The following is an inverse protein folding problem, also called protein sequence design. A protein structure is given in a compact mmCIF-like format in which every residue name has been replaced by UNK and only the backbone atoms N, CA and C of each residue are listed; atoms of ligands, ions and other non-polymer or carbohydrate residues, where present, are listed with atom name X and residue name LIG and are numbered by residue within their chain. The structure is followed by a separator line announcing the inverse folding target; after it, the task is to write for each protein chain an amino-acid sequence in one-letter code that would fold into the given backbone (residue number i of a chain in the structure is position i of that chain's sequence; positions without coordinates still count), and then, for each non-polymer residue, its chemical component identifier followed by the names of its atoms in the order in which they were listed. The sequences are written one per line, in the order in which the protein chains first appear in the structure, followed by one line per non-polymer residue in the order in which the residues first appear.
data_IF_528919696811
#
_entry.id   IF_528919696811
#
_cell.length_a   1.000
_cell.length_b   1.000
_cell.length_c   1.000
_cell.angle_alpha   90.00
_cell.angle_beta   90.00
_cell.angle_gamma   90.00
#
_symmetry.space_group_name_H-M   'P 1'
#
loop_
_entity.id
_entity.type
_entity.pdbx_description
1 polymer ?
#
# COMPACT_ATOMS: atom_id res chain seq x y z
N UNK A 1 -23.70 20.66 -8.38
CA UNK A 1 -24.21 19.49 -8.22
C UNK A 1 -23.18 18.81 -8.01
N UNK A 2 -23.22 18.29 -6.60
CA UNK A 2 -22.36 17.34 -6.02
C UNK A 2 -22.81 15.95 -5.89
N UNK A 3 -22.22 15.37 -6.82
CA UNK A 3 -22.11 13.91 -6.85
C UNK A 3 -20.93 13.18 -6.51
N UNK A 4 -20.92 13.42 -4.87
CA UNK A 4 -20.22 12.73 -4.38
C UNK A 4 -20.36 11.26 -3.84
N UNK A 5 -20.09 10.48 -5.51
CA UNK A 5 -20.55 8.65 -4.78
C UNK A 5 -19.26 8.15 -3.91
N UNK A 6 -19.70 8.16 -2.84
CA UNK A 6 -19.00 7.42 -2.11
C UNK A 6 -18.82 6.32 -2.60
N UNK A 7 -17.58 5.40 -2.44
CA UNK A 7 -17.16 4.11 -3.29
C UNK A 7 -17.90 2.94 -2.67
N UNK A 8 -18.44 2.32 -3.38
CA UNK A 8 -18.96 0.70 -2.87
C UNK A 8 -17.31 0.02 -3.24
N UNK A 9 -17.05 0.00 -2.10
CA UNK A 9 -16.45 -0.94 -1.95
C UNK A 9 -16.98 -2.02 -1.10
N UNK A 10 -17.25 -3.08 -1.64
CA UNK A 10 -18.48 -3.96 -0.70
C UNK A 10 -17.67 -4.54 -0.20
N UNK A 11 -16.35 -4.58 -0.06
CA UNK A 11 -15.44 -5.93 0.67
C UNK A 11 -14.21 -5.11 1.30
N UNK A 12 -14.79 -4.47 2.07
CA UNK A 12 -13.71 -3.23 2.26
C UNK A 12 -13.00 -4.18 4.29
N UNK A 13 -11.68 -4.83 3.80
CA UNK A 13 -11.40 -5.88 5.25
C UNK A 13 -10.66 -5.16 6.80
N UNK A 14 -10.26 -3.96 6.68
CA UNK A 14 -10.16 -2.95 7.81
C UNK A 14 -10.02 -1.26 6.95
N UNK A 15 -10.39 -0.40 7.48
CA UNK A 15 -10.06 0.98 7.38
C UNK A 15 -9.13 1.43 8.51
N UNK A 16 -8.61 2.40 7.93
CA UNK A 16 -7.17 2.88 8.90
C UNK A 16 -7.43 4.32 8.29
N UNK A 17 -7.15 5.28 8.99
CA UNK A 17 -7.09 6.85 9.03
C UNK A 17 -5.45 6.80 8.81
N UNK A 18 -5.78 7.68 7.17
CA UNK A 18 -4.17 8.10 6.79
C UNK A 18 -3.24 8.94 7.81
N UNK A 19 -2.29 8.19 7.91
CA UNK A 19 -1.07 9.04 9.08
C UNK A 19 -0.85 9.92 9.29
N UNK A 20 -0.41 10.85 10.32
CA UNK A 20 -0.23 11.94 11.34
C UNK A 20 0.47 12.94 9.47
N UNK A 21 0.11 14.16 9.74
CA UNK A 21 0.40 15.32 8.97
C UNK A 21 2.00 15.34 8.52
N UNK A 22 3.00 14.62 9.72
CA UNK A 22 4.13 14.44 8.86
C UNK A 22 3.98 13.62 7.90
N UNK A 23 3.66 12.38 7.72
CA UNK A 23 3.55 11.04 6.36
C UNK A 23 3.07 12.21 5.25
N UNK A 24 1.86 12.98 5.54
CA UNK A 24 1.53 13.53 4.30
C UNK A 24 2.60 14.49 3.71
N UNK A 25 3.37 15.02 4.65
CA UNK A 25 4.57 16.33 4.50
C UNK A 25 5.71 15.54 3.56
N UNK A 26 5.84 14.41 3.81
CA UNK A 26 6.73 13.53 3.64
C UNK A 26 6.58 12.87 2.06
N UNK A 27 5.10 12.84 1.90
CA UNK A 27 4.72 12.04 0.79
C UNK A 27 5.11 13.63 -0.33
N UNK A 28 4.20 14.76 0.04
CA UNK A 28 4.37 15.77 -0.89
C UNK A 28 5.75 16.46 -0.73
N UNK A 29 6.73 16.14 0.19
CA UNK A 29 8.24 16.18 -0.36
C UNK A 29 8.71 15.76 -1.56
N UNK A 30 8.63 14.30 -1.42
CA UNK A 30 9.09 13.32 -1.84
C UNK A 30 8.76 13.53 -3.31
N UNK A 31 7.37 13.61 -3.79
CA UNK A 31 6.23 13.90 -4.92
C UNK A 31 7.28 15.16 -5.91
N UNK A 32 7.09 15.94 -5.29
CA UNK A 32 7.63 17.70 -5.73
C UNK A 32 9.32 17.34 -6.03
N UNK A 33 9.89 16.55 -5.52
CA UNK A 33 11.03 16.37 -6.41
C UNK A 33 11.01 16.03 -8.04
N UNK A 34 10.12 15.32 -7.95
CA UNK A 34 10.12 14.87 -9.96
C UNK A 34 8.64 14.71 -10.48
N UNK A 35 7.99 16.22 -10.50
CA UNK A 35 6.62 15.75 -10.81
C UNK A 35 6.24 15.28 -12.25
N UNK A 36 7.15 14.51 -12.94
CA UNK A 36 6.05 13.99 -13.84
C UNK A 36 5.82 12.24 -13.74
N UNK A 37 6.27 11.92 -12.30
CA UNK A 37 5.45 10.66 -11.58
C UNK A 37 5.41 11.14 -9.87
N UNK A 38 5.01 12.28 -9.65
CA UNK A 38 4.91 13.13 -8.27
C UNK A 38 4.01 12.10 -7.62
N UNK A 39 3.03 12.25 -8.47
CA UNK A 39 1.46 11.71 -8.20
C UNK A 39 1.74 10.50 -7.67
N UNK A 40 2.18 9.32 -8.57
CA UNK A 40 2.45 7.92 -7.63
C UNK A 40 3.34 7.65 -6.83
N UNK A 41 4.37 8.68 -6.57
CA UNK A 41 5.02 8.69 -5.44
C UNK A 41 4.39 9.37 -4.46
N UNK A 42 3.83 10.09 -4.54
CA UNK A 42 2.48 10.87 -3.36
C UNK A 42 2.26 9.59 -2.74
N UNK A 43 1.26 8.83 -3.61
CA UNK A 43 0.09 7.47 -3.57
C UNK A 43 1.06 6.32 -2.73
N UNK A 44 2.17 6.08 -3.66
CA UNK A 44 2.82 4.85 -2.77
C UNK A 44 4.02 5.33 -1.75
N UNK A 45 4.41 6.40 -1.09
CA UNK A 45 4.29 6.75 0.27
C UNK A 45 3.32 6.90 1.12
N UNK A 46 2.35 7.48 1.03
CA UNK A 46 0.80 6.90 1.91
C UNK A 46 0.48 5.62 2.16
N UNK A 47 0.59 5.07 1.03
CA UNK A 47 0.27 3.53 0.93
C UNK A 47 1.59 2.52 2.56
N UNK A 48 2.66 2.92 1.87
CA UNK A 48 3.74 2.33 2.35
C UNK A 48 3.45 2.57 4.22
N UNK A 49 3.17 4.42 4.51
CA UNK A 49 3.03 4.64 5.45
C UNK A 49 1.25 4.27 6.10
N UNK A 50 0.63 3.95 5.38
CA UNK A 50 -0.59 3.30 6.36
C UNK A 50 -0.60 1.91 6.60
N UNK A 51 0.52 1.15 5.65
CA UNK A 51 0.53 -0.46 5.68
C UNK A 51 1.52 -0.88 7.49
N UNK A 52 2.63 0.37 7.13
CA UNK A 52 3.22 0.48 8.71
C UNK A 52 2.84 0.87 9.97
N UNK A 53 1.72 2.02 9.71
CA UNK A 53 0.64 2.12 11.36
C UNK A 53 -0.11 1.08 10.98
N UNK A 54 -0.65 0.04 10.77
CA UNK A 54 -1.50 -1.19 10.53
C UNK A 54 -0.73 -2.12 11.09
N UNK A 55 1.10 -2.16 10.62
CA UNK A 55 1.00 -3.86 10.99
C UNK A 55 1.80 -3.50 12.19
N UNK A 56 2.39 -1.99 13.02
CA UNK A 56 2.64 -1.76 14.11
C UNK A 56 1.33 -1.96 14.91
N UNK A 57 0.46 -1.27 15.02
CA UNK A 57 -0.69 -1.77 15.43
C UNK A 57 -1.12 -3.01 15.75
N UNK A 58 -0.73 -4.47 14.79
CA UNK A 58 -0.25 -5.68 15.19
C UNK A 58 0.35 -6.10 16.02
N UNK A 59 1.57 -5.11 16.15
CA UNK A 59 2.91 -5.80 16.88
C UNK A 59 3.76 -6.18 16.12
N UNK A 60 3.54 -5.95 14.93
CA UNK A 60 4.99 -5.94 14.39
C UNK A 60 5.98 -4.69 14.22
N UNK A 61 7.42 -5.01 13.88
CA UNK A 61 8.40 -3.98 13.65
C UNK A 61 8.51 -3.76 12.30
N UNK A 62 8.73 -2.85 11.81
CA UNK A 62 8.35 -2.04 10.59
C UNK A 62 9.96 -0.72 10.49
N UNK A 63 10.00 -1.12 9.21
CA UNK A 63 11.62 -0.10 8.66
C UNK A 63 11.15 0.34 7.23
N UNK A 64 10.53 1.51 7.57
CA UNK A 64 10.38 2.60 6.14
C UNK A 64 11.80 2.69 5.12
N UNK A 65 12.87 2.77 6.11
CA UNK A 65 13.98 3.57 5.33
C UNK A 65 14.82 2.38 5.04
N UNK A 66 14.76 1.21 5.35
CA UNK A 66 15.13 -0.21 4.40
C UNK A 66 14.28 -0.26 2.92
N UNK A 67 12.92 0.36 3.01
CA UNK A 67 12.40 0.22 1.28
C UNK A 67 13.25 0.83 0.17
N UNK A 68 12.53 0.44 -1.22
CA UNK A 68 12.86 1.00 -2.02
C UNK A 68 12.64 2.18 -2.37
N UNK A 69 11.44 2.17 -1.93
CA UNK A 69 9.95 3.04 -1.75
C UNK A 69 10.45 4.50 -1.34
N UNK A 70 11.57 4.08 0.28
CA UNK A 70 12.63 5.36 0.74
C UNK A 70 13.11 5.80 -0.18
N UNK A 71 14.02 5.20 -0.99
CA UNK A 71 15.04 5.80 -1.56
C UNK A 71 15.09 6.80 -3.13
N UNK A 72 15.03 7.67 -3.10
CA UNK A 72 14.73 9.08 -4.05
C UNK A 72 15.22 8.73 -5.11
N UNK A 73 16.32 7.58 -5.63
CA UNK A 73 16.43 7.18 -7.09
C UNK A 73 15.56 6.30 -7.00
N UNK A 74 15.10 5.00 -6.54
CA UNK A 74 14.70 3.79 -6.85
C UNK A 74 12.81 4.37 -6.99
N UNK A 75 12.39 5.06 -6.01
CA UNK A 75 11.28 5.69 -6.47
C UNK A 75 10.54 6.28 -7.81
N UNK A 76 11.53 6.72 -8.30
CA UNK A 76 11.47 7.47 -9.55
C UNK A 76 11.75 6.44 -11.08
N UNK A 77 12.71 5.55 -10.53
CA UNK A 77 12.65 4.45 -11.67
C UNK A 77 11.75 3.44 -11.96
N UNK A 78 11.56 3.04 -10.34
CA UNK A 78 10.42 1.73 -10.39
C UNK A 78 9.17 2.24 -9.44
N UNK A 79 7.90 2.25 -9.75
CA UNK A 79 6.54 2.15 -9.29
C UNK A 79 6.84 0.92 -7.83
N UNK A 80 7.55 1.49 -6.73
CA UNK A 80 7.91 0.93 -5.74
C UNK A 80 7.56 1.62 -4.50
N UNK A 81 6.61 0.71 -3.80
CA UNK A 81 6.17 1.17 -2.44
C UNK A 81 6.41 -0.27 -1.33
N UNK A 82 7.18 -0.65 -0.79
CA UNK A 82 7.54 -1.77 -0.67
C UNK A 82 7.95 -1.35 1.34
N UNK A 83 7.35 -2.03 2.29
CA UNK A 83 7.79 -1.93 3.65
C UNK A 83 8.34 -3.15 4.10
N UNK A 84 9.62 -2.79 4.41
CA UNK A 84 10.17 -3.50 5.00
C UNK A 84 10.03 -4.38 6.55
N UNK A 85 9.74 -5.16 6.71
CA UNK A 85 9.31 -5.70 7.70
C UNK A 85 10.33 -7.12 8.40
N UNK A 86 11.26 -6.50 8.86
CA UNK A 86 12.68 -6.96 10.05
C UNK A 86 12.06 -8.74 10.79
N UNK A 87 12.91 -9.50 9.91
CA UNK A 87 12.35 -11.21 10.41
C UNK A 87 11.69 -11.95 9.11
N UNK A 88 11.17 -11.12 8.64
CA UNK A 88 9.74 -11.55 7.75
C UNK A 88 10.07 -11.51 6.37
N UNK A 89 10.35 -10.00 5.73
CA UNK A 89 10.60 -9.86 4.06
C UNK A 89 10.58 -8.25 4.13
N UNK A 90 10.00 -8.49 2.45
CA UNK A 90 9.52 -7.15 2.06
C UNK A 90 7.65 -7.39 1.83
N UNK A 91 6.78 -6.62 1.91
CA UNK A 91 5.65 -6.22 1.77
C UNK A 91 5.72 -5.30 0.80
N UNK A 92 4.89 -5.45 -0.41
CA UNK A 92 4.80 -4.19 -1.51
C UNK A 92 2.92 -3.70 -0.96
N UNK A 93 3.08 -2.59 -0.85
CA UNK A 93 1.55 -1.72 -0.75
C UNK A 93 1.12 -1.25 -2.41
N UNK A 94 -0.09 -1.86 -2.56
CA UNK A 94 -0.80 -1.45 -3.87
C UNK A 94 -1.88 -0.64 -3.41
N UNK A 95 -2.04 0.75 -4.66
CA UNK A 95 -3.06 1.43 -4.30
C UNK A 95 -3.87 1.44 -5.80
N UNK A 96 -5.06 0.77 -5.71
CA UNK A 96 -6.14 0.99 -6.43
C UNK A 96 -7.18 2.31 -6.66
N UNK A 97 -7.66 2.53 -8.02
CA UNK A 97 -8.65 3.63 -8.32
C UNK A 97 -10.08 2.86 -7.42
N UNK A 98 -11.12 3.62 -7.22
CA UNK A 98 -12.30 3.17 -6.82
C UNK A 98 -13.06 2.60 -8.32
N UNK A 99 -13.43 1.79 -7.83
CA UNK A 99 -14.38 0.64 -8.91
C UNK A 99 -13.35 -0.20 -9.62
N UNK A 100 -11.97 -0.27 -8.82
CA UNK A 100 -11.33 -1.12 -9.22
C UNK A 100 -11.46 -2.50 -9.40
N UNK A 101 -11.74 -3.67 -10.37
CA UNK A 101 -11.98 -4.94 -10.00
C UNK A 101 -10.42 -5.77 -10.17
N UNK A 102 -9.06 -5.11 -10.29
CA UNK A 102 -7.86 -5.63 -10.46
C UNK A 102 -6.79 -4.71 -10.09
N UNK A 103 -5.56 -5.27 -9.27
CA UNK A 103 -4.47 -4.17 -8.86
C UNK A 103 -3.75 -4.24 -9.64
N UNK A 104 -3.01 -3.80 -10.61
CA UNK A 104 -1.65 -3.57 -11.35
C UNK A 104 -0.24 -3.94 -10.11
N UNK A 105 0.40 -4.88 -10.65
CA UNK A 105 1.95 -5.11 -10.22
C UNK A 105 2.94 -5.21 -11.05
N UNK A 106 3.97 -3.89 -10.91
CA UNK A 106 4.89 -3.92 -12.13
C UNK A 106 5.67 -4.99 -11.77
N UNK A 107 6.09 -5.34 -13.02
CA UNK A 107 6.87 -6.60 -13.51
C UNK A 107 8.30 -6.11 -12.13
N UNK A 108 8.86 -5.35 -12.21
CA UNK A 108 10.18 -4.83 -11.54
C UNK A 108 9.97 -4.81 -9.94
N UNK A 109 8.76 -5.91 -9.46
CA UNK A 109 8.48 -5.50 -7.95
C UNK A 109 8.11 -6.38 -7.37
N UNK A 110 7.96 -7.70 -8.21
CA UNK A 110 7.27 -8.83 -8.13
C UNK A 110 8.55 -9.59 -7.34
N UNK A 111 9.82 -9.67 -7.39
CA UNK A 111 10.64 -10.14 -6.73
C UNK A 111 11.02 -10.22 -5.18
N UNK A 112 10.96 -10.83 -4.50
CA UNK A 112 11.56 -10.84 -3.23
C UNK A 112 10.70 -10.35 -1.98
N UNK A 113 8.76 -10.30 -2.45
CA UNK A 113 7.91 -9.75 -2.07
C UNK A 113 7.24 -10.96 -1.23
N UNK A 114 7.10 -10.88 0.14
CA UNK A 114 6.80 -11.95 1.05
C UNK A 114 5.01 -11.94 1.25
N UNK A 115 4.75 -10.80 0.81
CA UNK A 115 3.19 -10.24 0.77
C UNK A 115 2.85 -8.83 -0.25
N UNK A 116 1.77 -8.62 -0.70
CA UNK A 116 0.79 -8.04 -1.56
C UNK A 116 -0.12 -7.31 -0.79
N UNK A 117 -0.29 -6.14 -0.06
CA UNK A 117 -1.36 -5.54 0.73
C UNK A 117 -2.20 -4.58 -0.46
N UNK A 118 -3.09 -4.50 -0.68
CA UNK A 118 -4.29 -3.76 -2.07
C UNK A 118 -4.90 -3.22 -0.99
N UNK A 119 -5.18 -1.37 -1.33
CA UNK A 119 -5.94 -1.01 -0.45
C UNK A 119 -6.27 -0.04 -1.92
N UNK A 120 -7.50 0.96 -1.43
CA UNK A 120 -8.12 2.33 -1.89
C UNK A 120 -7.75 3.26 -0.63
N UNK A 121 -7.47 4.74 -1.80
CA UNK A 121 -7.13 5.79 -0.58
C UNK A 121 -8.53 6.31 -0.97
N UNK A 122 -8.57 7.34 -0.04
CA UNK A 122 -10.11 8.17 0.24
C UNK A 122 -9.31 9.78 0.15
N UNK A 123 -8.84 10.64 -0.49
CA UNK A 123 -7.96 12.06 0.12
C UNK A 123 -8.83 13.10 0.12
N UNK A 124 -10.16 13.16 -0.16
CA UNK A 124 -10.86 14.37 -0.19
C UNK A 124 -11.91 14.21 0.83
N UNK A 125 -12.05 13.39 1.25
CA UNK A 125 -12.88 13.49 2.73
C UNK A 125 -11.93 14.59 3.61
N UNK A 126 -12.87 15.15 4.74
CA UNK A 126 -12.08 15.73 5.61
C UNK A 126 -11.25 15.50 6.92
N UNK A 127 -11.32 14.03 6.67
CA UNK A 127 -9.93 13.23 7.65
C UNK A 127 -9.93 12.45 6.18
N UNK A 128 -8.55 11.87 5.78
CA UNK A 128 -8.28 11.14 4.52
C UNK A 128 -8.48 9.73 5.45
N UNK A 129 -8.19 8.64 4.76
CA UNK A 129 -8.30 7.91 5.08
C UNK A 129 -8.22 6.62 3.79
N UNK A 130 -7.94 5.18 3.97
CA UNK A 130 -7.13 4.52 3.36
C UNK A 130 -8.31 3.23 3.86
N UNK A 131 -8.60 2.50 2.78
CA UNK A 131 -9.64 1.00 2.96
C UNK A 131 -8.40 -0.20 2.25
N UNK A 132 -8.13 -0.52 3.20
CA UNK A 132 -7.10 -2.02 3.18
C UNK A 132 -8.31 -2.55 2.68
N UNK A 133 -8.19 -3.89 1.90
CA UNK A 133 -9.23 -4.47 1.42
C UNK A 133 -8.97 -6.01 1.17
N UNK A 134 -7.36 -6.17 1.46
CA UNK A 134 -6.83 -7.54 1.96
C UNK A 134 -5.18 -7.81 1.23
N UNK A 135 -4.66 -9.04 1.18
CA UNK A 135 -3.54 -9.24 0.35
C UNK A 135 -3.57 -10.72 0.12
N UNK A 136 -2.44 -10.35 -1.37
CA UNK A 136 -1.92 -11.86 -1.61
C UNK A 136 -0.62 -12.07 -1.08
N UNK A 137 -0.39 -13.59 -1.15
CA UNK A 137 1.15 -13.87 -0.64
C UNK A 137 2.16 -14.08 -1.81
N UNK A 138 1.38 -14.06 -2.83
CA UNK A 138 2.64 -14.34 -4.12
C UNK A 138 1.41 -14.02 -5.32
N UNK A 139 2.48 -13.20 -6.32
CA UNK A 139 1.78 -12.72 -7.74
C UNK A 139 2.35 -13.69 -8.53
N UNK A 140 1.77 -14.04 -9.60
CA UNK A 140 2.69 -15.10 -11.05
C UNK A 140 1.80 -14.00 -11.94
N UNK A 141 1.47 -13.16 -11.96
CA UNK A 141 0.73 -12.20 -12.99
C UNK A 141 1.25 -10.72 -12.81
N UNK A 142 0.99 -9.93 -14.02
CA UNK A 142 1.12 -8.80 -13.32
C UNK A 142 -0.33 -7.62 -12.85
N UNK A 143 -1.31 -8.93 -12.63
CA UNK A 143 -2.00 -8.63 -12.28
C UNK A 143 -2.75 -9.02 -10.97
N UNK A 144 -3.34 -8.83 -9.78
CA UNK A 144 -3.64 -9.18 -8.91
C UNK A 144 -5.46 -9.16 -9.06
N UNK A 145 -6.26 -10.00 -9.09
CA UNK A 145 -7.68 -10.05 -8.94
C UNK A 145 -8.39 -9.69 -7.59
N UNK A 146 -8.99 -8.77 -7.43
CA UNK A 146 -9.43 -8.05 -6.08
C UNK A 146 -10.31 -9.34 -5.82
N UNK A 147 -10.98 -9.96 -5.86
CA UNK A 147 -11.68 -11.26 -5.33
C UNK A 147 -10.87 -12.39 -4.67
N UNK A 148 -9.71 -12.48 -5.70
CA UNK A 148 -8.45 -13.69 -4.64
C UNK A 148 -7.95 -13.04 -3.49
N UNK A 149 -8.51 -11.79 -3.09
CA UNK A 149 -7.62 -11.33 -1.45
C UNK A 149 -8.29 -11.89 -0.43
N UNK A 150 -7.27 -12.38 0.00
CA UNK A 150 -7.30 -13.07 1.71
C UNK A 150 -7.39 -11.43 2.51
N UNK A 151 -8.11 -12.06 3.71
CA UNK A 151 -8.42 -11.32 4.84
C UNK A 151 -7.39 -11.13 5.61
N UNK A 152 -6.66 -9.58 5.64
CA UNK A 152 -5.61 -9.28 6.41
C UNK A 152 -5.43 -9.93 7.93
N UNK A 153 -6.97 -10.09 8.55
CA UNK A 153 -7.01 -11.02 9.48
C UNK A 153 -5.88 -12.11 9.77
N UNK A 154 -5.58 -12.87 8.63
CA UNK A 154 -4.73 -14.11 8.16
C UNK A 154 -3.48 -13.47 8.03
N UNK A 155 -3.10 -12.24 7.70
CA UNK A 155 -1.92 -12.10 7.20
C UNK A 155 -0.66 -12.17 8.52
N UNK A 156 -1.17 -12.24 9.98
CA UNK A 156 0.37 -12.49 11.01
C UNK A 156 0.41 -14.19 10.82
N UNK A 157 -0.58 -15.21 10.75
CA UNK A 157 -0.15 -16.30 10.07
C UNK A 157 0.57 -16.72 8.86
N UNK A 158 0.31 -15.88 7.91
CA UNK A 158 0.98 -16.30 6.55
C UNK A 158 2.41 -15.72 6.66
N UNK A 159 2.37 -14.54 7.09
CA UNK A 159 4.11 -13.93 7.66
C UNK A 159 4.77 -14.74 8.37
N UNK A 160 4.52 -15.83 9.14
CA UNK A 160 4.71 -16.49 10.47
C UNK A 160 5.61 -17.80 9.70
N UNK A 161 4.81 -18.25 8.77
CA UNK A 161 5.19 -19.46 7.31
C UNK A 161 3.99 -20.49 8.45
N UNK A 162 3.45 -20.43 9.40
CA UNK A 162 2.45 -21.57 9.88
C UNK A 162 1.10 -21.65 8.94
N UNK A 163 1.68 -22.65 8.10
CA UNK A 163 0.33 -23.05 7.31
C UNK A 163 0.55 -24.17 7.19
#
# INVERSE_FOLDING_TARGET
MHFSSKPLLSEVDVTVVIPTQSLQQTAQRFAQRHPACGERIYRNTLAVGVVDQYLRLLGFETDVTQGDSWNPVLQVVNDVADLYVPGYGRIECRVVEAEATKCYVPADVSCDRVAYIVMGLDLEADEPEAALLGFVGEVTDEWILLEELRSLSELPQHLSGDV
#
